data_IF_891601207964
#
_entry.id   IF_891601207964
#
_cell.length_a   1.000
_cell.length_b   1.000
_cell.length_c   1.000
_cell.angle_alpha   90.00
_cell.angle_beta   90.00
_cell.angle_gamma   90.00
#
_symmetry.space_group_name_H-M   'P 1'
#
loop_
_entity.id
_entity.type
_entity.pdbx_description
1 polymer ?
#
# COMPACT_ATOMS: atom_id res chain seq x y z
N UNK A 1 60.99 -67.76 32.81
CA UNK A 1 59.20 -67.22 33.64
C UNK A 1 59.96 -65.61 32.58
N UNK A 2 58.17 -65.16 32.27
CA UNK A 2 58.27 -63.64 31.70
C UNK A 2 58.66 -63.04 30.60
N UNK A 3 57.58 -63.74 29.38
CA UNK A 3 56.48 -63.51 28.27
C UNK A 3 56.88 -61.87 28.02
N UNK A 4 57.35 -61.42 26.67
CA UNK A 4 56.38 -60.59 25.88
C UNK A 4 56.44 -60.94 24.14
N UNK A 5 55.31 -60.90 23.80
CA UNK A 5 54.44 -61.12 22.47
C UNK A 5 54.78 -59.79 21.60
N UNK A 6 55.24 -60.44 20.11
CA UNK A 6 54.66 -59.72 19.42
C UNK A 6 53.74 -58.60 19.03
N UNK A 7 54.38 -57.57 18.08
CA UNK A 7 53.46 -57.58 17.37
C UNK A 7 53.93 -56.96 15.59
N UNK A 8 53.41 -57.30 15.17
CA UNK A 8 53.42 -57.40 13.34
C UNK A 8 52.72 -56.63 13.02
N UNK A 9 52.83 -55.78 12.00
CA UNK A 9 52.12 -54.84 11.48
C UNK A 9 51.13 -55.81 10.15
N UNK A 10 50.00 -55.15 10.03
CA UNK A 10 49.15 -55.42 8.84
C UNK A 10 48.21 -54.06 8.36
N UNK A 11 48.58 -53.46 7.46
CA UNK A 11 48.30 -52.05 7.30
C UNK A 11 46.80 -52.59 6.71
N UNK A 12 45.69 -51.72 6.68
CA UNK A 12 44.26 -51.59 6.39
C UNK A 12 44.33 -50.18 5.82
N UNK A 13 44.00 -50.24 4.59
CA UNK A 13 43.26 -49.44 3.50
C UNK A 13 42.31 -48.56 4.50
N UNK A 14 42.20 -47.58 4.47
CA UNK A 14 41.18 -46.70 4.85
C UNK A 14 39.87 -46.46 3.64
N UNK A 15 38.75 -47.35 2.94
CA UNK A 15 38.22 -46.69 2.05
C UNK A 15 37.50 -45.69 2.50
N UNK A 16 37.65 -44.39 1.12
CA UNK A 16 36.64 -43.13 1.38
C UNK A 16 35.38 -43.48 0.84
N UNK A 17 34.29 -43.54 1.88
CA UNK A 17 33.09 -43.43 1.38
C UNK A 17 32.81 -41.87 0.96
N UNK A 18 32.73 -42.18 -0.21
CA UNK A 18 32.34 -40.47 -0.87
C UNK A 18 30.69 -40.19 -0.28
N UNK A 19 30.70 -39.16 0.49
CA UNK A 19 29.04 -39.04 0.67
C UNK A 19 28.68 -38.22 -0.48
N UNK A 20 28.02 -38.71 -1.44
CA UNK A 20 27.29 -37.71 -2.43
C UNK A 20 26.26 -36.68 -1.58
N UNK A 21 26.07 -35.67 -2.31
CA UNK A 21 24.98 -34.46 -2.00
C UNK A 21 23.73 -34.99 -2.31
N UNK A 22 23.18 -35.15 -1.54
CA UNK A 22 21.42 -35.17 -0.83
C UNK A 22 20.88 -34.48 -2.33
N UNK A 23 20.20 -34.79 -2.80
CA UNK A 23 19.00 -34.32 -3.95
C UNK A 23 18.25 -33.51 -3.37
N UNK A 24 17.71 -31.97 -3.90
CA UNK A 24 16.64 -31.44 -3.06
C UNK A 24 15.67 -32.06 -3.30
N UNK A 25 14.97 -32.47 -2.15
CA UNK A 25 13.43 -32.80 -1.50
C UNK A 25 12.15 -31.90 -2.63
N UNK A 26 11.40 -32.26 -3.67
CA UNK A 26 10.95 -32.08 -4.75
C UNK A 26 9.35 -31.53 -3.77
N UNK A 27 8.91 -32.11 -2.74
CA UNK A 27 7.76 -32.44 -1.68
C UNK A 27 7.65 -31.39 -0.55
N UNK A 28 8.96 -30.64 -0.48
CA UNK A 28 9.20 -29.85 0.93
C UNK A 28 10.26 -28.73 0.40
N UNK A 29 9.42 -27.73 -0.15
CA UNK A 29 10.23 -26.90 -0.49
C UNK A 29 10.35 -26.04 1.18
N UNK A 30 11.12 -25.37 1.20
CA UNK A 30 11.99 -24.62 2.18
C UNK A 30 11.50 -23.52 2.36
N UNK A 31 11.07 -23.18 3.36
CA UNK A 31 10.33 -21.55 3.45
C UNK A 31 11.02 -20.56 3.73
N UNK A 32 10.66 -20.23 2.14
CA UNK A 32 11.38 -18.85 1.74
C UNK A 32 11.08 -17.99 2.99
N UNK A 33 12.10 -17.58 2.96
CA UNK A 33 12.38 -16.29 4.13
C UNK A 33 11.71 -15.27 3.63
N UNK A 34 10.79 -14.60 4.73
CA UNK A 34 10.17 -13.55 4.14
C UNK A 34 10.72 -12.63 4.30
N UNK A 35 10.53 -11.51 2.97
CA UNK A 35 11.12 -10.27 2.56
C UNK A 35 11.05 -9.44 3.79
N UNK A 36 12.34 -8.84 3.94
CA UNK A 36 12.81 -7.86 4.81
C UNK A 36 13.31 -6.74 4.22
N UNK A 37 12.75 -5.54 4.21
CA UNK A 37 13.58 -4.09 4.41
C UNK A 37 13.81 -3.50 5.37
N UNK A 38 15.48 -2.92 6.05
CA UNK A 38 15.97 -2.46 7.01
C UNK A 38 16.20 -0.80 7.13
N UNK A 39 16.16 -0.33 5.50
CA UNK A 39 16.55 0.97 5.45
C UNK A 39 15.21 1.98 5.96
N UNK A 40 14.47 1.86 6.37
CA UNK A 40 13.12 2.38 6.66
C UNK A 40 13.53 3.04 7.94
N UNK A 41 13.03 4.92 7.76
CA UNK A 41 13.17 5.79 8.91
C UNK A 41 12.01 5.90 9.33
N UNK A 42 11.71 6.40 10.77
CA UNK A 42 10.13 7.15 11.22
C UNK A 42 10.53 8.58 11.92
N UNK A 43 10.03 9.67 11.56
CA UNK A 43 9.65 10.73 12.82
C UNK A 43 8.57 11.15 12.52
N UNK A 44 8.37 11.30 13.93
CA UNK A 44 6.74 11.86 15.14
C UNK A 44 7.25 13.46 15.06
N UNK A 45 6.17 14.25 13.98
CA UNK A 45 6.02 15.56 14.90
C UNK A 45 4.81 15.80 15.60
N UNK A 46 4.52 16.26 16.48
CA UNK A 46 3.42 16.81 17.72
C UNK A 46 2.47 17.88 16.58
N UNK A 47 1.16 17.86 16.63
CA UNK A 47 0.09 18.73 16.19
C UNK A 47 0.59 19.69 16.31
N UNK A 48 0.72 21.01 15.06
CA UNK A 48 0.83 22.18 14.69
C UNK A 48 -0.54 23.46 15.43
N UNK A 49 -1.39 22.52 15.75
CA UNK A 49 -2.87 23.03 16.03
C UNK A 49 -3.86 22.42 16.76
N UNK A 50 -4.75 22.77 17.57
CA UNK A 50 -5.35 22.58 18.36
C UNK A 50 -6.53 21.04 18.01
N UNK A 51 -6.66 21.00 16.33
CA UNK A 51 -7.46 20.80 15.60
C UNK A 51 -6.59 19.39 14.71
N UNK A 52 -5.28 19.59 14.75
CA UNK A 52 -4.22 18.89 13.91
C UNK A 52 -4.55 17.57 15.03
N UNK A 53 -3.92 16.45 13.72
CA UNK A 53 -3.73 15.18 14.55
C UNK A 53 -2.04 14.92 14.59
N UNK A 54 -1.19 14.51 15.83
CA UNK A 54 0.01 14.79 15.22
C UNK A 54 0.60 13.63 14.37
N UNK A 55 1.45 14.05 13.36
CA UNK A 55 1.96 13.16 12.46
C UNK A 55 3.30 11.88 12.43
N UNK A 56 3.01 10.72 12.07
CA UNK A 56 4.23 9.62 11.42
C UNK A 56 4.80 9.97 10.66
N UNK A 57 5.85 10.17 10.05
CA UNK A 57 6.66 9.92 8.86
C UNK A 57 7.28 8.79 8.28
N UNK A 58 6.95 7.80 7.68
CA UNK A 58 7.82 6.62 6.95
C UNK A 58 8.60 7.19 5.83
N UNK A 59 9.80 6.83 5.83
CA UNK A 59 10.60 7.38 4.91
C UNK A 59 11.57 5.92 4.19
N UNK A 60 11.50 5.34 2.71
CA UNK A 60 12.12 4.65 2.50
C UNK A 60 13.22 4.97 1.24
N UNK A 61 14.45 5.37 1.04
CA UNK A 61 14.50 5.84 -0.07
C UNK A 61 14.01 7.25 -0.81
N UNK A 62 13.57 7.50 -1.64
CA UNK A 62 12.99 8.11 -2.39
C UNK A 62 11.78 8.62 -2.07
N UNK A 63 10.54 7.39 -1.36
CA UNK A 63 9.03 7.27 -1.36
C UNK A 63 9.35 7.60 0.63
N UNK A 64 7.83 8.30 0.57
CA UNK A 64 8.05 8.89 1.96
C UNK A 64 6.35 8.73 2.28
N UNK A 65 5.54 8.53 3.20
CA UNK A 65 4.36 9.20 4.39
C UNK A 65 4.35 10.09 5.27
N UNK A 66 3.26 10.27 5.25
CA UNK A 66 2.79 11.43 6.05
C UNK A 66 1.15 11.04 6.41
N UNK A 67 1.11 9.85 8.00
CA UNK A 67 0.04 9.67 7.80
C UNK A 67 0.01 10.08 9.72
N UNK A 68 -1.63 10.74 10.05
CA UNK A 68 -1.63 11.65 10.85
C UNK A 68 -2.13 10.03 12.18
N UNK A 69 -1.81 10.65 13.23
CA UNK A 69 -1.89 9.06 14.09
C UNK A 69 -3.18 9.52 15.11
N UNK A 70 -4.24 9.38 13.95
CA UNK A 70 -5.53 9.81 14.32
C UNK A 70 -6.38 8.09 14.65
N UNK A 71 -7.50 8.21 14.56
CA UNK A 71 -8.43 6.90 15.06
C UNK A 71 -8.79 5.69 13.82
N UNK A 72 -8.49 6.53 12.27
CA UNK A 72 -9.13 5.77 11.14
C UNK A 72 -7.72 5.54 10.76
N UNK A 73 -6.74 5.34 11.05
CA UNK A 73 -5.43 4.53 10.83
C UNK A 73 -5.28 3.61 12.17
N UNK A 74 -6.20 2.12 12.54
CA UNK A 74 -6.17 1.16 13.59
C UNK A 74 -4.84 0.24 13.69
N UNK A 75 -3.52 0.47 12.47
CA UNK A 75 -2.52 -0.14 12.05
C UNK A 75 -1.63 0.58 13.31
N UNK A 76 -1.94 1.92 13.20
CA UNK A 76 -0.67 2.98 14.10
C UNK A 76 -0.78 2.93 15.25
N UNK A 77 -2.16 2.80 15.68
CA UNK A 77 -2.56 2.81 17.09
C UNK A 77 -1.75 2.38 18.24
N UNK A 78 -0.57 1.35 17.81
CA UNK A 78 0.29 1.24 18.77
C UNK A 78 1.78 2.56 18.86
N UNK A 79 1.77 2.90 17.29
CA UNK A 79 2.67 4.06 17.36
C UNK A 79 2.14 5.50 18.03
N UNK A 80 1.01 5.37 18.08
CA UNK A 80 0.82 6.72 18.58
C UNK A 80 0.46 6.36 20.41
N UNK A 81 0.39 5.26 21.03
CA UNK A 81 0.54 5.10 22.18
C UNK A 81 1.55 5.33 22.63
N UNK A 82 2.32 4.59 21.72
CA UNK A 82 4.36 4.45 22.39
C UNK A 82 4.46 6.17 21.77
N UNK A 83 4.25 6.90 21.49
CA UNK A 83 4.30 8.64 21.21
C UNK A 83 3.51 9.48 22.18
N UNK A 84 2.83 9.08 22.79
CA UNK A 84 1.92 10.11 23.64
C UNK A 84 2.55 10.47 24.58
N UNK A 85 3.37 9.46 25.11
CA UNK A 85 3.97 9.81 26.49
C UNK A 85 4.84 11.44 26.72
N UNK A 86 4.85 11.92 27.48
CA UNK A 86 6.05 13.61 27.16
C UNK A 86 7.13 13.06 27.96
N UNK A 87 7.59 11.85 28.52
CA UNK A 87 9.12 11.28 28.92
C UNK A 87 9.78 11.22 27.76
N UNK A 88 11.13 11.62 27.95
CA UNK A 88 12.44 11.36 26.97
C UNK A 88 12.40 10.06 26.84
N UNK A 89 12.98 9.37 25.90
CA UNK A 89 13.68 7.82 26.33
C UNK A 89 13.65 6.87 25.18
N UNK A 90 14.05 6.04 25.11
CA UNK A 90 14.08 4.70 23.88
C UNK A 90 12.77 4.57 23.82
N UNK A 91 11.80 3.85 22.67
CA UNK A 91 11.07 3.54 22.29
C UNK A 91 10.70 2.51 21.09
N UNK A 92 10.22 1.55 21.20
CA UNK A 92 9.39 0.85 20.40
C UNK A 92 7.80 0.84 20.18
N UNK A 93 7.52 0.12 18.89
CA UNK A 93 6.21 -0.08 18.48
C UNK A 93 6.15 -0.93 17.20
N UNK A 94 5.28 -1.39 17.05
CA UNK A 94 4.76 -1.81 15.69
C UNK A 94 4.03 -1.99 15.41
N UNK A 95 3.94 -1.99 13.94
CA UNK A 95 2.66 -1.44 12.79
C UNK A 95 2.47 -2.83 12.19
N UNK A 96 1.26 -3.41 12.74
CA UNK A 96 0.39 -4.37 11.45
C UNK A 96 -0.60 -4.11 10.40
N UNK A 97 -0.40 -4.64 9.01
CA UNK A 97 -0.86 -4.36 8.40
C UNK A 97 -1.20 -5.44 7.37
N UNK A 98 -1.85 -5.95 6.75
CA UNK A 98 -1.94 -7.19 5.79
C UNK A 98 -0.52 -7.27 4.66
N UNK A 99 -0.19 -6.21 4.36
CA UNK A 99 1.38 -6.31 4.05
C UNK A 99 1.94 -6.77 4.45
N UNK A 100 1.91 -6.43 5.91
CA UNK A 100 3.09 -7.21 6.47
C UNK A 100 3.61 -6.28 8.26
N UNK A 101 4.66 -6.92 8.43
CA UNK A 101 4.92 -6.18 9.82
C UNK A 101 6.24 -5.08 10.00
N UNK A 102 5.80 -4.16 10.38
CA UNK A 102 6.84 -2.98 10.59
C UNK A 102 7.47 -2.37 12.34
N UNK A 103 8.40 -3.45 12.92
CA UNK A 103 8.64 -3.44 13.75
C UNK A 103 9.53 -1.83 13.50
N UNK A 104 9.64 -0.80 14.84
CA UNK A 104 10.39 0.62 14.77
C UNK A 104 11.17 0.33 16.37
N UNK A 105 12.33 0.70 16.14
CA UNK A 105 12.43 1.59 17.41
C UNK A 105 13.33 2.81 17.06
N UNK A 106 13.73 3.44 18.33
CA UNK A 106 13.82 4.55 18.03
C UNK A 106 14.48 5.66 19.28
N UNK A 107 13.92 7.20 19.26
CA UNK A 107 13.88 7.81 20.66
C UNK A 107 13.25 8.85 20.17
N UNK A 108 12.14 9.21 21.54
CA UNK A 108 11.36 10.05 21.67
C UNK A 108 11.43 11.13 22.50
N UNK A 109 11.51 12.55 21.75
CA UNK A 109 12.09 13.64 22.73
C UNK A 109 10.88 14.56 23.42
N UNK A 110 9.86 14.07 22.86
CA UNK A 110 8.82 14.43 24.30
C UNK A 110 7.63 13.65 23.46
N UNK A 111 6.40 13.89 23.91
CA UNK A 111 4.97 13.42 23.50
C UNK A 111 4.85 14.08 21.57
N UNK A 112 4.37 12.53 20.61
CA UNK A 112 4.31 12.92 19.82
C UNK A 112 5.74 13.57 18.98
N UNK A 113 6.93 13.57 19.47
CA UNK A 113 8.19 13.59 18.94
C UNK A 113 9.14 12.98 19.43
N UNK A 114 9.80 12.42 18.13
CA UNK A 114 10.86 11.53 17.83
C UNK A 114 11.48 11.30 16.69
N UNK A 115 12.33 9.87 16.75
CA UNK A 115 12.53 9.50 15.59
C UNK A 115 13.78 8.19 15.73
N UNK A 116 13.65 6.93 14.15
CA UNK A 116 14.08 6.28 14.57
C UNK A 116 14.26 5.65 13.50
N UNK A 117 13.84 4.06 13.81
CA UNK A 117 14.16 3.12 12.05
C UNK A 117 13.56 2.03 12.37
N UNK A 118 13.14 1.48 11.46
CA UNK A 118 12.31 0.24 11.49
C UNK A 118 12.77 -1.06 10.47
N UNK A 119 12.32 -1.79 10.95
CA UNK A 119 12.39 -3.13 10.27
C UNK A 119 10.93 -3.67 9.72
N UNK A 120 11.32 -3.91 8.28
CA UNK A 120 9.56 -4.43 7.67
C UNK A 120 9.75 -5.69 7.16
N UNK A 121 9.24 -6.49 7.72
CA UNK A 121 8.74 -8.01 7.39
C UNK A 121 7.69 -7.96 6.38
N UNK A 122 7.39 -8.67 5.40
CA UNK A 122 6.08 -9.20 4.16
C UNK A 122 5.65 -10.43 4.75
N UNK A 123 4.00 -10.59 4.50
CA UNK A 123 3.63 -11.37 4.42
C UNK A 123 3.14 -12.00 3.37
N UNK A 124 3.82 -13.23 3.30
CA UNK A 124 3.59 -14.38 2.38
C UNK A 124 2.08 -14.43 1.90
N UNK A 125 1.58 -14.30 2.99
CA UNK A 125 0.03 -15.06 2.88
C UNK A 125 -0.65 -13.62 1.89
N UNK A 126 -0.73 -12.68 2.15
CA UNK A 126 -0.77 -10.96 1.17
C UNK A 126 -0.13 -10.92 -0.07
N UNK A 127 1.20 -11.55 0.08
CA UNK A 127 1.65 -11.63 -1.46
C UNK A 127 0.66 -12.74 -2.29
N UNK A 128 0.50 -14.04 -1.92
CA UNK A 128 -0.11 -14.97 -2.61
C UNK A 128 -1.90 -14.01 -3.09
N UNK A 129 -2.38 -13.63 -2.06
CA UNK A 129 -3.74 -13.02 -2.45
C UNK A 129 -3.45 -11.92 -3.57
N UNK A 130 -2.74 -11.03 -3.80
CA UNK A 130 -2.26 -10.43 -4.24
C UNK A 130 -2.07 -10.78 -6.12
N UNK A 131 -1.42 -12.56 -6.09
CA UNK A 131 -1.10 -13.01 -7.31
C UNK A 131 -1.86 -13.08 -7.64
N UNK A 132 -3.03 -14.08 -6.63
CA UNK A 132 -4.64 -14.89 -7.31
C UNK A 132 -5.07 -13.49 -8.12
N UNK A 133 -5.35 -12.23 -8.30
CA UNK A 133 -5.79 -11.04 -8.39
C UNK A 133 -4.83 -10.90 -9.70
N UNK A 134 -3.98 -10.96 -10.18
CA UNK A 134 -2.74 -10.92 -10.99
C UNK A 134 -2.11 -9.35 -10.44
N UNK A 135 -2.46 -8.78 -9.52
CA UNK A 135 -1.52 -7.64 -8.81
C UNK A 135 -0.14 -8.14 -7.82
N UNK A 136 0.21 -9.05 -8.76
CA UNK A 136 1.40 -9.98 -7.63
C UNK A 136 2.59 -8.67 -7.92
N UNK A 137 3.55 -8.13 -6.98
CA UNK A 137 4.61 -7.23 -6.95
C UNK A 137 5.64 -7.39 -7.38
N UNK A 138 5.91 -6.33 -8.29
CA UNK A 138 7.22 -6.63 -9.14
C UNK A 138 8.73 -6.43 -8.19
N UNK A 139 8.26 -5.12 -7.25
CA UNK A 139 9.85 -5.06 -6.64
C UNK A 139 9.21 -5.24 -5.38
N UNK A 140 9.88 -5.64 -4.56
CA UNK A 140 9.73 -5.35 -2.69
C UNK A 140 9.62 -5.04 -2.01
N UNK A 141 9.92 -3.41 -2.54
CA UNK A 141 9.40 -2.29 -1.68
C UNK A 141 8.12 -1.69 -2.21
N UNK A 142 7.26 -2.74 -3.07
CA UNK A 142 5.96 -2.06 -2.72
C UNK A 142 5.07 -2.39 -1.83
N UNK A 143 5.48 -4.04 -1.22
CA UNK A 143 4.90 -4.54 -0.16
C UNK A 143 4.67 -3.35 1.35
N UNK A 144 6.20 -2.64 1.20
CA UNK A 144 5.83 -1.47 2.06
C UNK A 144 5.02 -0.26 1.49
N UNK A 145 5.50 -0.10 0.20
CA UNK A 145 4.37 0.95 0.10
C UNK A 145 2.88 1.01 0.39
N UNK A 146 2.58 -0.46 0.09
CA UNK A 146 1.16 -0.53 0.22
C UNK A 146 0.65 -0.38 1.69
N UNK A 147 1.74 -1.30 3.16
CA UNK A 147 1.35 -0.75 3.91
C UNK A 147 1.34 0.84 4.48
N UNK A 148 2.28 1.69 3.93
CA UNK A 148 2.10 3.31 4.00
C UNK A 148 1.24 4.04 3.59
N UNK A 149 0.07 3.29 2.77
CA UNK A 149 -0.68 4.12 1.93
C UNK A 149 -1.87 2.87 2.20
N UNK A 150 -2.07 1.92 3.28
CA UNK A 150 -3.18 1.16 3.45
C UNK A 150 -3.89 0.55 2.50
N UNK A 151 -2.98 -0.04 1.42
CA UNK A 151 -3.62 -0.83 0.20
C UNK A 151 -3.96 -2.29 0.71
N UNK A 152 -5.13 -2.67 0.49
CA UNK A 152 -5.57 -3.91 1.01
C UNK A 152 -6.32 -4.80 -0.09
N UNK A 153 -6.52 -6.58 0.30
CA UNK A 153 -6.97 -6.95 -0.33
C UNK A 153 -8.79 -6.51 -0.52
N UNK A 154 -8.70 -6.15 0.63
CA UNK A 154 -10.56 -5.76 0.31
C UNK A 154 -10.67 -4.65 -0.62
N UNK A 155 -9.82 -3.48 -0.61
CA UNK A 155 -9.77 -2.74 -1.59
C UNK A 155 -9.62 -3.00 -2.58
N UNK A 156 -8.78 -4.02 -3.29
CA UNK A 156 -8.21 -4.59 -4.54
C UNK A 156 -10.09 -5.40 -5.24
N UNK A 157 -10.51 -6.43 -3.80
CA UNK A 157 -11.68 -6.86 -4.21
C UNK A 157 -12.84 -5.97 -4.68
N UNK A 158 -12.78 -4.98 -3.38
CA UNK A 158 -13.66 -3.86 -3.71
C UNK A 158 -13.58 -2.99 -5.51
N UNK A 159 -12.87 -2.51 -5.85
CA UNK A 159 -12.58 -1.85 -6.98
C UNK A 159 -12.95 -2.61 -8.18
N UNK A 160 -12.10 -4.51 -8.04
CA UNK A 160 -12.73 -5.08 -9.15
C UNK A 160 -14.27 -5.25 -9.02
N UNK A 161 -15.42 -5.46 -8.09
CA UNK A 161 -16.67 -5.62 -8.02
C UNK A 161 -17.14 -4.46 -8.19
N UNK A 162 -16.30 -3.07 -8.50
CA UNK A 162 -17.56 -1.99 -8.79
C UNK A 162 -16.72 -1.72 -10.45
N UNK A 163 -16.22 -2.71 -11.19
CA UNK A 163 -15.38 -3.47 -12.70
C UNK A 163 -14.18 -2.03 -13.51
N UNK A 164 -13.98 -1.37 -11.32
CA UNK A 164 -12.60 -0.58 -12.26
C UNK A 164 -11.18 -1.37 -11.93
N UNK A 165 -10.98 -2.38 -12.28
CA UNK A 165 -9.98 -3.52 -11.82
C UNK A 165 -8.67 -2.78 -11.71
N UNK A 166 -7.39 -2.91 -10.66
CA UNK A 166 -6.37 -2.80 -10.93
C UNK A 166 -5.95 -3.36 -11.79
N UNK A 167 -4.71 -2.69 -12.65
CA UNK A 167 -4.16 -3.81 -13.85
C UNK A 167 -3.18 -3.95 -13.28
N UNK A 168 -2.11 -3.66 -12.12
CA UNK A 168 -0.77 -3.88 -11.60
C UNK A 168 -0.73 -3.24 -9.89
N UNK A 169 -0.34 -3.62 -9.25
CA UNK A 169 0.18 -3.51 -7.58
C UNK A 169 0.21 -1.64 -7.34
N UNK A 170 0.96 -1.23 -8.84
CA UNK A 170 1.25 0.26 -8.41
C UNK A 170 -0.51 0.69 -8.68
N UNK A 171 -1.25 0.67 -9.34
CA UNK A 171 -2.41 1.40 -9.84
C UNK A 171 -3.26 0.72 -8.02
N UNK A 172 -3.28 -0.22 -7.38
CA UNK A 172 -3.81 -0.37 -6.61
C UNK A 172 -3.00 0.67 -4.86
N UNK A 173 -1.86 0.62 -5.00
CA UNK A 173 -0.60 2.28 -4.44
C UNK A 173 -1.45 3.46 -4.93
N UNK A 174 -1.88 3.89 -5.93
CA UNK A 174 -2.23 5.24 -6.47
C UNK A 174 -3.59 5.11 -5.84
N UNK A 175 -4.49 4.18 -6.33
CA UNK A 175 -5.96 4.12 -5.89
C UNK A 175 -6.10 4.37 -4.11
N UNK A 176 -5.19 3.52 -3.26
CA UNK A 176 -4.95 3.78 -2.12
C UNK A 176 -4.69 4.93 -1.65
N UNK A 177 -3.56 5.41 -1.97
CA UNK A 177 -3.23 7.14 -1.82
C UNK A 177 -4.05 8.53 -2.12
N UNK A 178 -4.66 8.28 -3.05
CA UNK A 178 -5.65 9.43 -3.34
C UNK A 178 -7.10 8.65 -2.84
N UNK A 179 -7.44 7.80 -1.95
CA UNK A 179 -9.02 7.57 -1.29
C UNK A 179 -9.75 7.06 -2.26
N UNK A 180 -9.44 6.09 -3.56
CA UNK A 180 -10.22 5.99 -4.36
C UNK A 180 -10.58 4.45 -3.49
N UNK A 181 -11.51 4.61 -3.24
CA UNK A 181 -12.88 3.65 -2.49
C UNK A 181 -13.91 2.82 -3.71
N UNK A 182 -14.15 1.68 -3.09
CA UNK A 182 -15.43 0.95 -4.04
C UNK A 182 -16.97 2.22 -3.81
N UNK A 183 -16.91 2.71 -3.29
CA UNK A 183 -17.58 3.99 -2.70
C UNK A 183 -17.71 4.91 -3.19
N UNK A 184 -16.71 5.55 -3.51
CA UNK A 184 -15.86 6.66 -4.35
C UNK A 184 -16.42 6.07 -6.22
N UNK A 185 -16.15 5.34 -6.07
CA UNK A 185 -16.42 4.75 -7.69
C UNK A 185 -18.19 4.28 -7.68
N UNK A 186 -18.84 4.14 -7.14
CA UNK A 186 -20.38 4.15 -6.84
C UNK A 186 -20.66 4.94 -7.05
N UNK A 187 -19.73 6.48 -6.46
CA UNK A 187 -20.83 7.63 -6.40
C UNK A 187 -20.51 8.41 -8.21
N UNK A 188 -19.39 8.22 -8.57
CA UNK A 188 -19.52 8.36 -10.01
C UNK A 188 -19.94 7.52 -11.05
N UNK A 189 -20.77 6.32 -10.62
CA UNK A 189 -21.76 5.55 -11.60
C UNK A 189 -22.77 6.49 -11.80
N UNK A 190 -23.09 7.24 -13.24
CA UNK A 190 -24.22 7.93 -13.96
C UNK A 190 -24.25 7.86 -14.89
N UNK A 191 -25.01 7.81 -15.74
CA UNK A 191 -25.60 7.66 -17.25
C UNK A 191 -24.22 9.01 -17.64
N UNK A 192 -23.80 9.92 -17.10
CA UNK A 192 -23.20 11.47 -17.71
C UNK A 192 -21.80 10.56 -17.84
N UNK A 193 -21.24 9.60 -17.15
CA UNK A 193 -19.59 9.21 -16.98
C UNK A 193 -19.63 7.45 -17.49
N UNK A 194 -18.62 7.58 -18.69
CA UNK A 194 -18.34 6.21 -18.17
C UNK A 194 -17.18 5.80 -18.40
N UNK A 195 -17.34 5.09 -16.87
CA UNK A 195 -15.97 4.46 -15.53
C UNK A 195 -15.40 3.12 -16.00
N UNK A 196 -14.72 2.40 -16.60
CA UNK A 196 -14.83 1.78 -17.18
C UNK A 196 -12.66 1.21 -16.66
N UNK A 197 -12.32 2.25 -16.13
CA UNK A 197 -10.93 1.34 -15.99
C UNK A 197 -10.32 2.49 -14.63
N UNK A 198 -9.16 1.34 -13.66
CA UNK A 198 -8.48 2.41 -12.72
C UNK A 198 -7.64 3.69 -12.84
N UNK A 199 -7.15 4.05 -13.77
CA UNK A 199 -6.37 4.90 -14.66
C UNK A 199 -7.46 6.25 -14.30
N UNK A 200 -8.41 6.18 -15.00
CA UNK A 200 -10.25 7.33 -15.35
C UNK A 200 -10.01 7.24 -13.90
N UNK A 201 -10.62 6.38 -13.02
CA UNK A 201 -10.80 6.92 -12.00
C UNK A 201 -9.76 7.51 -11.26
N UNK A 202 -8.37 7.14 -10.86
CA UNK A 202 -7.35 7.74 -10.37
C UNK A 202 -7.10 8.97 -10.94
N UNK A 203 -7.28 9.35 -12.23
CA UNK A 203 -7.42 11.19 -13.15
C UNK A 203 -8.77 11.81 -12.77
N UNK A 204 -10.18 11.20 -12.43
CA UNK A 204 -10.80 11.71 -11.77
C UNK A 204 -10.80 12.22 -10.69
N UNK A 205 -10.08 11.45 -9.60
CA UNK A 205 -9.78 11.80 -7.99
C UNK A 205 -9.06 12.75 -8.01
N UNK A 206 -7.80 12.73 -8.95
CA UNK A 206 -6.47 14.10 -8.79
C UNK A 206 -7.02 15.46 -9.39
N UNK A 207 -8.40 15.69 -10.27
CA UNK A 207 -8.96 16.14 -10.49
C UNK A 207 -10.18 16.57 -9.94
N UNK A 208 -10.16 16.40 -8.32
CA UNK A 208 -11.28 16.32 -7.68
C UNK A 208 -12.77 16.52 -7.99
N UNK A 209 -13.06 15.61 -8.85
CA UNK A 209 -14.05 15.03 -9.50
C UNK A 209 -15.01 14.19 -8.79
N UNK A 210 -15.65 14.38 -8.10
CA UNK A 210 -16.64 13.36 -7.14
C UNK A 210 -18.37 13.29 -8.08
N UNK A 211 -19.21 12.80 -7.44
CA UNK A 211 -20.08 12.32 -7.60
C UNK A 211 -21.11 13.32 -8.10
N UNK A 212 -21.32 14.74 -7.09
CA UNK A 212 -21.68 15.61 -7.67
C UNK A 212 -21.38 16.04 -8.49
N UNK A 213 -20.31 16.32 -8.91
CA UNK A 213 -20.10 16.88 -10.21
C UNK A 213 -20.47 16.03 -11.41
N UNK A 214 -20.58 14.97 -11.31
CA UNK A 214 -20.73 13.95 -12.14
C UNK A 214 -22.26 13.70 -12.48
N UNK A 215 -23.47 14.38 -11.91
CA UNK A 215 -24.77 14.25 -11.74
C UNK A 215 -25.23 15.56 -12.19
N UNK A 216 -24.16 16.66 -11.93
CA UNK A 216 -24.27 18.34 -12.41
C UNK A 216 -24.41 18.01 -13.89
N UNK A 217 -23.52 17.78 -14.33
CA UNK A 217 -23.41 17.17 -15.25
C UNK A 217 -24.48 16.30 -16.40
N UNK A 218 -24.81 15.05 -16.06
CA UNK A 218 -25.79 14.33 -16.22
C UNK A 218 -27.41 15.76 -16.26
N UNK A 219 -27.69 16.50 -15.13
CA UNK A 219 -28.49 17.38 -15.23
C UNK A 219 -28.36 18.28 -16.00
N UNK A 220 -27.28 18.78 -17.01
CA UNK A 220 -27.09 19.80 -17.78
C UNK A 220 -27.44 19.05 -18.75
N UNK A 221 -27.35 17.09 -18.89
CA UNK A 221 -27.93 16.75 -20.28
C UNK A 221 -26.52 15.96 -20.99
N UNK A 222 -25.86 15.95 -20.36
CA UNK A 222 -24.08 14.82 -20.98
C UNK A 222 -24.68 13.61 -20.58
N UNK A 223 -24.73 13.12 -21.51
CA UNK A 223 -24.32 11.16 -21.51
C UNK A 223 -23.20 10.83 -22.02
N UNK A 224 -22.97 9.72 -21.64
CA UNK A 224 -21.46 9.09 -21.85
C UNK A 224 -20.26 9.77 -22.02
N UNK A 225 -19.78 10.76 -21.61
CA UNK A 225 -18.71 10.91 -21.44
C UNK A 225 -17.47 10.07 -21.12
N UNK A 226 -16.39 10.14 -21.59
CA UNK A 226 -15.55 9.52 -20.95
C UNK A 226 -14.53 10.42 -20.21
N UNK A 227 -13.83 9.61 -19.22
CA UNK A 227 -13.53 10.14 -17.93
C UNK A 227 -12.35 11.17 -18.40
N UNK A 228 -11.89 11.04 -19.88
CA UNK A 228 -11.36 12.46 -20.50
C UNK A 228 -11.53 13.45 -20.23
N UNK A 229 -12.50 13.21 -20.99
CA UNK A 229 -13.40 14.73 -21.35
C UNK A 229 -14.26 15.04 -19.98
N UNK A 230 -14.26 14.63 -19.29
CA UNK A 230 -15.33 15.02 -17.61
C UNK A 230 -13.81 15.69 -17.14
N UNK A 231 -12.82 14.74 -17.39
CA UNK A 231 -11.69 15.65 -16.76
C UNK A 231 -10.97 16.85 -17.81
N UNK A 232 -11.18 17.50 -19.01
CA UNK A 232 -10.45 18.07 -19.61
C UNK A 232 -11.82 19.12 -19.25
N UNK A 233 -13.16 19.25 -19.15
CA UNK A 233 -13.83 19.63 -18.75
C UNK A 233 -13.88 20.39 -17.03
N UNK A 234 -13.24 19.68 -16.30
CA UNK A 234 -13.18 20.31 -14.92
C UNK A 234 -12.18 20.99 -14.84
N UNK A 235 -10.94 20.57 -15.84
CA UNK A 235 -9.96 21.43 -15.96
C UNK A 235 -9.69 22.70 -16.24
N UNK A 236 -10.77 22.83 -17.31
CA UNK A 236 -11.45 24.16 -18.08
C UNK A 236 -11.85 25.49 -17.22
N UNK A 237 -12.51 24.99 -16.04
CA UNK A 237 -13.50 25.01 -14.83
C UNK A 237 -14.88 25.03 -15.41
N UNK A 238 -15.26 24.48 -16.43
CA UNK A 238 -16.50 23.72 -16.54
C UNK A 238 -17.74 23.27 -15.23
N UNK A 239 -18.15 23.74 -14.77
CA UNK A 239 -19.22 23.65 -13.72
C UNK A 239 -20.69 23.04 -14.58
N UNK A 240 -20.86 21.95 -14.08
CA UNK A 240 -22.52 21.72 -14.17
C UNK A 240 -23.49 22.86 -14.69
N UNK A 241 -23.04 24.49 -13.76
CA UNK A 241 -24.12 25.11 -13.91
C UNK A 241 -23.79 25.63 -15.21
N UNK A 242 -22.55 26.30 -15.31
CA UNK A 242 -21.94 26.23 -16.78
C UNK A 242 -22.50 25.37 -18.05
N UNK A 243 -22.33 24.56 -17.70
CA UNK A 243 -22.52 23.36 -19.03
C UNK A 243 -24.14 23.51 -19.18
N UNK A 244 -25.03 23.57 -18.06
CA UNK A 244 -26.32 23.88 -18.37
C UNK A 244 -27.18 25.16 -19.07
N UNK A 245 -26.56 26.31 -18.37
CA UNK A 245 -26.43 27.12 -19.27
C UNK A 245 -26.45 27.62 -20.36
N UNK A 246 -25.41 26.71 -21.09
CA UNK A 246 -24.69 26.65 -22.64
C UNK A 246 -25.49 25.76 -23.73
N UNK A 247 -26.24 24.88 -23.11
CA UNK A 247 -27.24 23.93 -23.50
C UNK A 247 -28.53 24.37 -24.12
N UNK A 248 -29.04 25.39 -22.76
CA UNK A 248 -30.16 26.53 -22.93
C UNK A 248 -29.81 27.11 -24.01
N UNK A 249 -28.62 28.21 -23.70
CA UNK A 249 -28.53 28.98 -24.65
C UNK A 249 -28.48 28.47 -26.26
N UNK A 250 -28.01 27.30 -26.45
CA UNK A 250 -27.76 26.32 -28.00
C UNK A 250 -29.00 25.93 -28.24
N UNK A 251 -30.08 25.61 -27.46
CA UNK A 251 -31.76 25.32 -27.85
C UNK A 251 -32.23 26.59 -28.17
N UNK A 252 -32.10 27.89 -27.31
CA UNK A 252 -32.51 28.97 -27.71
C UNK A 252 -32.63 29.82 -28.75
N UNK A 253 -31.63 29.28 -29.65
CA UNK A 253 -30.79 29.91 -31.16
C UNK A 253 -31.55 29.09 -32.21
N UNK A 254 -31.71 27.90 -31.95
CA UNK A 254 -32.72 27.05 -32.91
C UNK A 254 -33.93 27.35 -33.46
N UNK A 255 -34.53 28.16 -32.50
CA UNK A 255 -35.67 28.64 -33.06
C UNK A 255 -35.53 30.34 -33.81
#
# INVERSE_FOLDING_TARGET
MKILLIAGSAMLLPLLTQAAPAAPDTDNPLPVAPVTLTDVRWTAEPADGAQDAPRLRLRHGPSNSDTPLDADRPEFAAAAAALADNAPGPIHFTVSHDAGTLACTGERTSAYAGKGRCRFTADPHFERQLAARGLAPRQRATLLAMLMVDATIEQADGLIREGVRPENADDLIAAAALDITPAYVRDLRSDALVLTRIEDAIACKAMDIDGAYVRDLAAAGYHGLSAQDVVAMKAMGITGAYAMAMNRAAEGNGR
#
